data_IF_455556983106
#
_entry.id   IF_455556983106
#
_cell.length_a   1.000
_cell.length_b   1.000
_cell.length_c   1.000
_cell.angle_alpha   90.00
_cell.angle_beta   90.00
_cell.angle_gamma   90.00
#
_symmetry.space_group_name_H-M   'P 1'
#
loop_
_entity.id
_entity.type
_entity.pdbx_description
1 polymer ?
#
# COMPACT_ATOMS: atom_id res chain seq x y z
N UNK A 1 -13.51 -5.96 -25.07
CA UNK A 1 -12.90 -4.06 -24.94
C UNK A 1 -11.75 -4.38 -24.05
N UNK A 2 -10.41 -4.26 -24.08
CA UNK A 2 -9.66 -3.91 -22.57
C UNK A 2 -10.05 -2.92 -21.89
N UNK A 3 -10.16 -2.89 -20.76
CA UNK A 3 -10.25 -1.53 -19.90
C UNK A 3 -9.10 -0.53 -20.35
N UNK A 4 -9.87 0.63 -19.88
CA UNK A 4 -9.46 2.03 -19.98
C UNK A 4 -8.03 2.32 -18.89
N UNK A 5 -6.83 2.83 -19.00
CA UNK A 5 -5.98 3.16 -17.49
C UNK A 5 -7.12 3.88 -16.97
N UNK A 6 -8.21 4.72 -17.06
CA UNK A 6 -8.87 5.59 -15.89
C UNK A 6 -9.31 4.37 -15.16
N UNK A 7 -10.36 3.79 -15.45
CA UNK A 7 -11.23 2.49 -15.20
C UNK A 7 -10.09 1.68 -14.16
N UNK A 8 -9.20 1.34 -14.76
CA UNK A 8 -8.03 0.79 -13.90
C UNK A 8 -7.75 1.34 -12.42
N UNK A 9 -7.55 2.63 -12.39
CA UNK A 9 -7.03 3.36 -11.90
C UNK A 9 -8.44 3.75 -10.83
N UNK A 10 -9.27 4.23 -11.15
CA UNK A 10 -10.68 3.64 -10.68
C UNK A 10 -10.85 2.22 -9.88
N UNK A 11 -10.88 1.38 -9.94
CA UNK A 11 -11.08 0.33 -9.05
C UNK A 11 -10.05 0.42 -8.31
N UNK A 12 -8.65 0.49 -8.54
CA UNK A 12 -7.58 0.71 -7.52
C UNK A 12 -8.08 0.98 -6.56
N UNK A 13 -8.13 2.76 -6.85
CA UNK A 13 -8.61 3.65 -5.34
C UNK A 13 -9.59 2.96 -4.77
N UNK A 14 -10.73 2.98 -5.09
CA UNK A 14 -11.68 2.11 -4.39
C UNK A 14 -11.75 1.28 -3.91
N UNK A 15 -10.85 0.20 -4.62
CA UNK A 15 -10.86 -1.36 -4.12
C UNK A 15 -9.80 -1.30 -2.73
N UNK A 16 -8.64 -0.38 -2.68
CA UNK A 16 -7.36 -0.63 -1.82
C UNK A 16 -7.19 0.92 -1.46
N UNK A 17 -7.15 1.89 -2.09
CA UNK A 17 -6.96 3.19 -1.20
C UNK A 17 -7.74 3.60 0.01
N UNK A 18 -9.30 3.15 -0.64
CA UNK A 18 -10.42 3.29 0.25
C UNK A 18 -10.10 2.68 1.17
N UNK A 19 -9.69 1.23 1.20
CA UNK A 19 -9.81 0.24 2.31
C UNK A 19 -7.94 0.61 2.99
N UNK A 20 -7.49 1.37 2.50
CA UNK A 20 -5.93 1.85 3.41
C UNK A 20 -6.65 2.98 3.85
N UNK A 21 -6.95 3.46 3.75
CA UNK A 21 -7.26 5.14 4.29
C UNK A 21 -8.40 4.54 5.42
N UNK A 22 -9.32 3.58 5.76
CA UNK A 22 -9.89 3.43 7.13
C UNK A 22 -8.58 2.19 8.02
N UNK A 23 -8.62 1.41 6.99
CA UNK A 23 -7.74 0.25 7.91
C UNK A 23 -6.59 0.90 8.80
N UNK A 24 -5.62 1.73 8.12
CA UNK A 24 -4.29 2.12 8.72
C UNK A 24 -4.53 3.02 10.27
N UNK A 25 -5.70 4.06 10.25
CA UNK A 25 -5.84 4.73 11.07
C UNK A 25 -6.39 3.87 12.37
N UNK A 26 -7.29 2.70 12.09
CA UNK A 26 -7.85 1.77 12.94
C UNK A 26 -6.70 1.01 13.39
N UNK A 27 -6.27 0.20 12.84
CA UNK A 27 -4.97 -0.59 13.46
C UNK A 27 -3.97 0.20 14.82
N UNK A 28 -4.00 1.18 13.80
CA UNK A 28 -2.67 2.22 14.97
C UNK A 28 -3.41 2.73 16.12
N UNK A 29 -4.77 2.99 16.26
CA UNK A 29 -5.62 2.67 17.66
C UNK A 29 -5.46 1.75 18.28
N UNK A 30 -5.84 0.58 17.62
CA UNK A 30 -5.59 -0.89 18.31
C UNK A 30 -4.24 -1.00 18.85
N UNK A 31 -3.26 -0.64 18.47
CA UNK A 31 -1.67 -0.97 18.51
C UNK A 31 -1.54 0.03 19.59
N UNK A 32 -1.88 0.89 19.72
CA UNK A 32 -2.04 2.37 21.01
C UNK A 32 -2.23 1.93 22.00
N UNK A 33 -3.93 1.06 22.30
CA UNK A 33 -4.43 0.26 23.03
C UNK A 33 -3.43 -1.07 23.63
N UNK A 34 -3.01 -1.88 22.53
CA UNK A 34 -2.24 -3.25 22.89
C UNK A 34 -0.98 -2.61 23.61
N UNK A 35 -0.07 -1.36 23.37
CA UNK A 35 1.26 -1.27 24.19
C UNK A 35 0.51 -0.94 25.02
N UNK A 36 -0.25 0.05 25.76
CA UNK A 36 -0.52 0.29 26.63
C UNK A 36 -1.12 -0.58 27.87
N UNK A 37 -1.63 -1.75 27.52
CA UNK A 37 -2.44 -2.58 28.61
C UNK A 37 -0.78 -4.03 28.38
N UNK A 38 0.00 -4.14 27.70
CA UNK A 38 0.93 -4.99 27.24
C UNK A 38 1.77 -4.57 26.99
N UNK A 39 2.20 -3.50 26.70
CA UNK A 39 3.80 -3.24 26.37
C UNK A 39 5.21 -3.17 27.40
N UNK A 40 4.67 -2.68 28.53
CA UNK A 40 5.66 -3.11 29.86
C UNK A 40 6.13 -4.70 29.97
N UNK A 41 4.93 -5.61 29.90
CA UNK A 41 4.99 -7.03 30.04
C UNK A 41 5.69 -7.62 28.73
N UNK A 42 5.34 -7.24 27.78
CA UNK A 42 6.00 -7.79 26.26
C UNK A 42 6.40 -6.43 25.35
N UNK A 43 7.59 -6.21 25.50
CA UNK A 43 7.94 -4.94 24.70
C UNK A 43 8.04 -5.05 23.43
N UNK A 44 7.74 -6.30 22.39
CA UNK A 44 7.76 -6.53 21.19
C UNK A 44 6.31 -5.66 20.76
N UNK A 45 5.38 -5.43 21.25
CA UNK A 45 4.41 -4.50 20.87
C UNK A 45 4.57 -3.02 20.86
N UNK A 46 5.76 -2.75 21.40
CA UNK A 46 6.04 -1.36 20.90
C UNK A 46 7.09 -1.54 19.94
N UNK A 47 7.71 -2.38 19.13
CA UNK A 47 8.40 -2.83 17.89
C UNK A 47 7.54 -2.88 17.28
N UNK A 48 6.54 -3.54 17.25
CA UNK A 48 5.11 -3.69 16.02
C UNK A 48 4.56 -2.43 15.84
N UNK A 49 4.58 -1.58 16.94
CA UNK A 49 3.53 -0.33 16.93
C UNK A 49 4.64 0.31 16.23
N UNK A 50 5.49 0.59 16.26
CA UNK A 50 7.21 1.05 15.83
C UNK A 50 7.21 1.29 14.08
N UNK A 51 7.52 -0.01 13.76
CA UNK A 51 7.26 -0.43 12.74
C UNK A 51 5.91 -0.32 11.98
N UNK A 52 5.21 -0.35 12.33
CA UNK A 52 3.67 0.04 11.84
C UNK A 52 3.28 1.32 11.73
N UNK A 53 4.07 2.40 12.45
CA UNK A 53 4.15 3.73 12.38
C UNK A 53 4.62 4.33 11.53
N UNK A 54 6.16 3.45 10.67
CA UNK A 54 6.19 4.04 9.61
C UNK A 54 5.93 2.99 8.52
N UNK A 55 5.36 2.23 8.38
CA UNK A 55 4.06 1.78 7.00
C UNK A 55 3.57 2.40 6.88
N UNK A 56 2.66 3.19 8.15
CA UNK A 56 1.36 4.04 7.94
C UNK A 56 2.02 5.07 7.16
N UNK A 57 2.97 6.26 7.42
CA UNK A 57 3.69 7.17 6.58
C UNK A 57 3.78 7.22 5.34
N UNK A 58 5.12 5.93 5.05
CA UNK A 58 5.41 5.73 3.87
C UNK A 58 4.16 5.36 2.51
N UNK A 59 2.86 4.21 3.83
CA UNK A 59 1.79 3.94 2.37
C UNK A 59 0.66 5.31 2.38
N UNK A 60 0.89 6.66 3.34
CA UNK A 60 -0.17 7.52 3.31
C UNK A 60 0.93 8.69 1.72
N UNK A 61 2.19 8.40 1.90
CA UNK A 61 3.27 9.26 0.98
C UNK A 61 3.04 8.61 -0.28
N UNK A 62 3.42 7.73 -0.83
CA UNK A 62 2.99 6.89 -1.52
C UNK A 62 1.69 6.92 -2.25
N UNK A 63 0.62 6.67 -1.60
CA UNK A 63 -0.76 7.03 -2.19
C UNK A 63 -0.99 8.38 -2.34
N UNK A 64 -0.70 9.29 -1.85
CA UNK A 64 -0.46 11.04 -1.99
C UNK A 64 0.64 10.67 -3.88
N UNK A 65 1.32 10.22 -3.58
CA UNK A 65 2.35 10.38 -5.01
C UNK A 65 1.29 9.60 -6.22
N UNK A 66 0.84 8.75 -5.91
CA UNK A 66 -0.31 7.90 -7.02
C UNK A 66 -0.78 9.04 -7.13
N UNK A 67 -2.09 9.56 -6.44
CA UNK A 67 -3.31 9.94 -7.04
C UNK A 67 -3.07 11.53 -7.72
N UNK A 68 -1.96 12.10 -6.86
CA UNK A 68 -1.63 13.18 -7.30
C UNK A 68 -0.95 13.35 -8.35
N UNK A 69 -0.12 13.04 -8.44
CA UNK A 69 1.29 13.14 -9.58
C UNK A 69 0.64 11.99 -10.73
N UNK A 70 1.24 10.80 -10.44
CA UNK A 70 1.52 9.39 -11.52
C UNK A 70 -0.30 9.14 -11.86
N UNK A 71 -1.53 9.08 -11.26
CA UNK A 71 -2.50 8.85 -11.51
C UNK A 71 -3.39 9.68 -12.66
N UNK A 72 -2.86 11.05 -12.44
CA UNK A 72 -3.23 12.53 -13.35
C UNK A 72 -2.55 12.07 -14.66
N UNK A 73 -1.32 11.94 -14.54
CA UNK A 73 -0.65 11.82 -15.27
C UNK A 73 -0.87 10.72 -16.64
N UNK A 74 -1.13 9.36 -16.37
CA UNK A 74 -1.71 8.26 -16.84
C UNK A 74 -3.50 8.08 -17.80
N UNK A 75 -3.93 8.73 -16.45
CA UNK A 75 -5.29 9.26 -17.75
C UNK A 75 -5.47 10.48 -18.64
N UNK A 76 -4.16 11.02 -18.11
CA UNK A 76 -4.16 12.02 -20.11
C UNK A 76 -2.88 10.95 -20.73
N UNK A 77 -2.86 9.94 -20.57
CA UNK A 77 -1.89 8.89 -21.81
C UNK A 77 -2.99 8.77 -22.81
N UNK A 78 -4.46 8.75 -22.61
CA UNK A 78 -5.19 7.75 -23.37
C UNK A 78 -6.39 9.20 -24.06
N UNK A 79 -5.76 10.47 -23.52
CA UNK A 79 -6.56 11.52 -23.96
C UNK A 79 -6.25 12.09 -25.75
N UNK A 80 -7.35 12.17 -26.32
CA UNK A 80 -6.87 12.68 -27.57
C UNK A 80 -5.54 13.71 -28.24
N UNK A 81 -5.91 14.93 -27.10
CA UNK A 81 -5.29 15.86 -27.33
C UNK A 81 -4.54 16.56 -26.17
N UNK A 82 -3.72 15.27 -25.41
CA UNK A 82 -3.17 15.44 -23.96
C UNK A 82 -1.54 15.53 -24.86
N UNK A 83 -0.72 16.04 -23.97
CA UNK A 83 0.60 15.96 -23.86
C UNK A 83 1.43 15.43 -22.48
N UNK A 84 1.83 14.50 -22.72
CA UNK A 84 2.27 13.97 -21.14
C UNK A 84 3.75 13.96 -21.01
N UNK A 85 4.14 14.21 -20.09
CA UNK A 85 5.82 13.95 -20.46
C UNK A 85 6.31 12.30 -19.70
N UNK A 86 6.51 11.43 -20.93
CA UNK A 86 6.43 9.92 -20.99
C UNK A 86 7.88 9.99 -19.85
N UNK A 87 8.47 10.80 -19.90
CA UNK A 87 9.88 10.79 -19.02
C UNK A 87 9.64 10.45 -17.26
N UNK A 88 8.94 11.32 -17.15
CA UNK A 88 8.52 11.59 -15.85
C UNK A 88 7.13 10.57 -15.37
N UNK A 89 6.14 10.05 -16.10
CA UNK A 89 5.67 9.11 -15.87
C UNK A 89 6.72 7.91 -15.27
N UNK A 90 7.35 7.46 -16.58
CA UNK A 90 8.25 6.68 -16.39
C UNK A 90 9.40 6.43 -14.76
N UNK A 91 9.83 7.54 -14.65
CA UNK A 91 10.85 8.00 -13.71
C UNK A 91 9.86 8.02 -12.13
N UNK A 92 8.65 8.45 -12.24
CA UNK A 92 7.57 7.97 -10.81
C UNK A 92 7.08 6.84 -10.71
N UNK A 93 6.84 6.01 -12.10
CA UNK A 93 6.67 4.44 -12.07
C UNK A 93 7.63 4.00 -11.55
N UNK A 94 9.17 4.02 -11.29
CA UNK A 94 10.72 3.45 -11.25
C UNK A 94 10.60 3.51 -9.62
N UNK A 95 10.26 5.17 -9.18
CA UNK A 95 9.83 5.35 -7.84
C UNK A 95 9.21 4.61 -6.81
N UNK A 96 7.77 4.33 -7.34
CA UNK A 96 6.63 3.77 -6.72
C UNK A 96 6.80 2.64 -6.86
N UNK A 97 7.55 1.53 -7.81
CA UNK A 97 7.87 0.42 -7.39
C UNK A 97 9.13 0.26 -6.13
N UNK A 98 9.63 0.81 -6.87
CA UNK A 98 10.85 1.14 -5.35
C UNK A 98 10.13 1.27 -3.85
N UNK A 99 8.97 1.78 -3.68
CA UNK A 99 8.56 2.14 -2.33
C UNK A 99 7.80 0.68 -2.00
N UNK A 100 7.01 0.20 -3.08
CA UNK A 100 6.67 -1.20 -2.79
C UNK A 100 7.50 -2.16 -2.25
N UNK A 101 8.84 -2.46 -2.59
CA UNK A 101 9.27 -3.26 -2.07
C UNK A 101 9.95 -2.68 -0.84
N UNK A 102 10.15 -1.08 -0.27
CA UNK A 102 10.13 -0.93 0.83
C UNK A 102 9.25 -1.35 2.02
N UNK A 103 7.80 -0.95 1.60
CA UNK A 103 6.21 -1.76 2.29
C UNK A 103 6.50 -2.94 2.28
N UNK A 104 6.65 -3.74 1.67
CA UNK A 104 6.85 -5.50 1.63
C UNK A 104 8.01 -5.80 2.63
N UNK A 105 8.93 -5.05 2.70
CA UNK A 105 10.37 -5.53 3.93
C UNK A 105 9.53 -4.82 5.32
N UNK A 106 8.31 -3.78 5.51
CA UNK A 106 8.00 -3.72 6.25
C UNK A 106 6.73 -4.40 6.75
N UNK A 107 5.87 -4.79 5.71
CA UNK A 107 5.10 -6.60 6.12
C UNK A 107 5.99 -7.31 6.87
N UNK A 108 7.09 -7.88 6.37
CA UNK A 108 7.57 -9.00 6.42
C UNK A 108 8.35 -8.43 7.89
N UNK A 109 9.00 -7.92 8.08
CA UNK A 109 9.04 -7.22 9.91
C UNK A 109 7.97 -7.28 10.77
N UNK A 110 6.63 -6.38 10.44
CA UNK A 110 5.44 -7.07 10.96
C UNK A 110 5.41 -8.28 11.26
N UNK A 111 5.04 -9.30 10.08
CA UNK A 111 4.90 -10.40 9.52
C UNK A 111 5.76 -11.41 11.20
N UNK A 112 7.18 -10.97 11.34
CA UNK A 112 7.83 -11.91 11.85
C UNK A 112 7.47 -11.38 13.71
N UNK A 113 7.74 -9.97 13.56
CA UNK A 113 6.67 -9.48 15.47
C UNK A 113 5.46 -10.28 15.22
N UNK A 114 4.71 -10.35 14.67
CA UNK A 114 3.36 -11.11 15.40
C UNK A 114 3.58 -12.73 15.55
N UNK A 115 4.57 -13.10 14.77
CA UNK A 115 4.22 -14.57 15.11
C UNK A 115 5.21 -14.76 16.08
N UNK A 116 6.46 -14.37 16.60
CA UNK A 116 6.94 -14.45 18.30
C UNK A 116 5.66 -13.66 18.81
N UNK A 117 5.31 -12.72 19.06
CA UNK A 117 4.40 -12.29 20.19
C UNK A 117 3.22 -13.21 20.15
N UNK A 118 2.87 -14.02 18.96
CA UNK A 118 1.62 -15.33 19.36
C UNK A 118 2.25 -16.47 20.30
N UNK A 119 3.73 -16.76 20.12
CA UNK A 119 4.45 -17.71 21.03
C UNK A 119 3.88 -17.32 22.39
N UNK A 120 3.81 -16.09 22.48
CA UNK A 120 3.72 -15.93 24.27
C UNK A 120 2.20 -15.21 24.71
N UNK A 121 1.43 -14.95 23.62
CA UNK A 121 0.13 -14.90 24.23
C UNK A 121 -0.89 -15.53 23.67
N UNK A 122 -1.19 -16.84 23.78
CA UNK A 122 -2.08 -17.66 23.32
C UNK A 122 -3.29 -17.38 24.34
N UNK A 123 -4.62 -16.83 23.45
CA UNK A 123 -5.95 -16.73 23.95
C UNK A 123 -6.68 -14.90 24.24
N UNK A 124 -5.43 -13.86 23.91
CA UNK A 124 -6.06 -13.12 23.89
C UNK A 124 -6.90 -12.35 22.78
N UNK A 125 -8.24 -12.21 22.82
CA UNK A 125 -9.40 -11.91 22.06
C UNK A 125 -8.89 -10.19 21.16
N UNK A 126 -7.96 -9.23 22.33
CA UNK A 126 -7.89 -8.10 21.62
C UNK A 126 -6.56 -8.15 20.35
N UNK A 127 -5.62 -8.85 20.90
CA UNK A 127 -4.08 -9.08 20.37
C UNK A 127 -4.72 -10.29 19.08
N UNK A 128 -5.54 -11.00 18.75
CA UNK A 128 -6.30 -11.63 17.66
C UNK A 128 -6.87 -10.81 17.28
N UNK A 129 -7.36 -9.31 17.24
CA UNK A 129 -8.25 -8.91 16.27
C UNK A 129 -7.02 -8.20 15.10
N UNK A 130 -5.67 -7.55 16.06
CA UNK A 130 -4.69 -6.52 15.38
C UNK A 130 -3.74 -7.56 14.33
N UNK A 131 -3.86 -8.86 14.83
CA UNK A 131 -3.16 -9.50 13.65
C UNK A 131 -3.98 -10.08 12.50
N UNK A 132 -5.20 -10.71 13.02
CA UNK A 132 -6.65 -10.67 11.86
C UNK A 132 -6.02 -9.26 10.91
N UNK A 133 -6.11 -8.36 11.23
CA UNK A 133 -6.29 -7.24 10.57
C UNK A 133 -4.76 -7.03 9.60
N UNK A 134 -3.54 -7.18 10.61
CA UNK A 134 -2.81 -7.15 9.87
C UNK A 134 -2.01 -8.46 8.57
N UNK A 135 -3.03 -9.06 8.81
CA UNK A 135 -3.16 -10.13 7.50
C UNK A 135 -3.62 -9.79 6.78
N UNK A 136 -4.94 -9.31 7.17
CA UNK A 136 -5.84 -8.42 5.67
C UNK A 136 -5.39 -7.66 5.14
N UNK A 137 -4.53 -6.30 5.66
CA UNK A 137 -3.97 -5.35 5.27
C UNK A 137 -2.76 -6.34 4.32
N UNK A 138 -1.73 -7.35 4.58
CA UNK A 138 -1.03 -7.71 4.07
C UNK A 138 -1.64 -7.95 2.55
N UNK A 139 -2.46 -9.14 2.27
CA UNK A 139 -3.45 -9.51 1.59
C UNK A 139 -3.54 -8.18 0.57
N UNK A 140 -4.36 -7.21 0.93
CA UNK A 140 -4.68 -6.08 0.41
C UNK A 140 -3.36 -5.35 -0.34
N UNK A 141 -2.20 -5.66 0.14
CA UNK A 141 -0.90 -4.68 -0.10
C UNK A 141 -0.32 -5.24 -1.47
N UNK A 142 -0.25 -6.80 -1.31
CA UNK A 142 -0.11 -7.57 -2.64
C UNK A 142 -1.03 -7.65 -3.98
N UNK A 143 -2.18 -7.35 -3.42
CA UNK A 143 -3.02 -7.86 -4.58
C UNK A 143 -3.01 -5.86 -5.20
N UNK A 144 -3.19 -5.14 -4.26
CA UNK A 144 -2.94 -3.65 -4.87
C UNK A 144 -1.46 -3.04 -5.45
N UNK A 145 -0.46 -3.42 -5.48
CA UNK A 145 0.64 -3.65 -5.86
C UNK A 145 0.82 -4.36 -7.04
N UNK A 146 0.31 -5.61 -7.05
CA UNK A 146 0.59 -6.53 -8.47
C UNK A 146 -0.67 -6.26 -9.19
N UNK A 147 -1.92 -5.53 -8.83
CA UNK A 147 -2.88 -4.68 -9.99
C UNK A 147 -1.98 -3.57 -10.41
N UNK A 148 -0.60 -2.38 -10.04
CA UNK A 148 -0.09 -1.54 -10.56
C UNK A 148 1.31 -1.89 -11.06
N UNK A 149 1.63 -2.53 -10.57
CA UNK A 149 3.15 -3.16 -11.09
C UNK A 149 3.11 -4.18 -12.12
N UNK A 150 2.36 -4.89 -12.13
CA UNK A 150 2.14 -5.92 -13.25
C UNK A 150 0.64 -5.34 -14.53
N UNK A 151 -0.19 -5.02 -14.34
CA UNK A 151 -1.30 -4.73 -15.17
C UNK A 151 -0.92 -3.20 -15.27
N UNK A 152 -1.08 -2.26 -14.51
CA UNK A 152 -1.44 -0.40 -15.14
C UNK A 152 -0.41 0.11 -15.37
N UNK A 153 0.98 -0.10 -14.71
CA UNK A 153 2.54 0.62 -15.28
C UNK A 153 2.77 0.15 -16.73
N UNK A 154 2.38 -1.10 -16.79
CA UNK A 154 2.82 -1.99 -18.02
C UNK A 154 1.83 -1.23 -19.14
N UNK A 155 0.90 -1.24 -18.98
CA UNK A 155 0.09 -0.57 -19.50
C UNK A 155 -0.25 0.48 -20.26
N UNK A 156 -0.02 1.60 -19.05
CA UNK A 156 0.40 3.24 -19.02
C UNK A 156 1.75 3.38 -20.11
N UNK A 157 2.75 2.70 -19.98
CA UNK A 157 4.21 2.38 -20.84
C UNK A 157 4.01 1.90 -22.14
N UNK A 158 3.24 0.88 -22.02
CA UNK A 158 3.12 0.73 -23.54
C UNK A 158 2.20 1.05 -24.53
N UNK A 159 1.13 1.90 -24.28
CA UNK A 159 -0.23 2.91 -24.68
C UNK A 159 0.76 4.63 -24.93
N UNK A 160 1.79 4.88 -24.25
CA UNK A 160 2.45 6.24 -24.36
C UNK A 160 3.09 5.80 -25.48
N UNK A 161 3.95 4.80 -25.43
CA UNK A 161 4.81 4.58 -27.07
C UNK A 161 3.98 4.92 -28.31
N UNK A 162 2.56 4.30 -28.32
CA UNK A 162 1.59 4.07 -29.60
C UNK A 162 1.30 5.68 -29.72
N UNK A 163 1.06 6.68 -29.02
CA UNK A 163 1.13 7.90 -29.30
C UNK A 163 1.75 8.62 -30.15
N UNK A 164 2.99 8.22 -30.18
CA UNK A 164 4.09 8.91 -30.84
C UNK A 164 4.43 9.00 -32.28
N UNK A 165 3.47 8.34 -33.17
CA UNK A 165 3.03 7.94 -34.45
C UNK A 165 2.17 8.25 -34.91
#
# INVERSE_FOLDING_TARGET
MDKTLACLIDEIIQAHHEYLRQELPSILELLNKMVKLEGERQPKWNALKAVFIQFFIETNTHLTQEENLLFPMIRKIEEPISIVDLGQVQALVAILEKEHETLDALMIEMATLTKEIRVNQTGSSNAQIIFDKLHQLEIDMEIHAHKEDHVLFPQALSRSRKSNF
#
